data_IF_369621998505
#
_entry.id   IF_369621998505
#
_cell.length_a   1.000
_cell.length_b   1.000
_cell.length_c   1.000
_cell.angle_alpha   90.00
_cell.angle_beta   90.00
_cell.angle_gamma   90.00
#
_symmetry.space_group_name_H-M   'P 1'
#
loop_
_entity.id
_entity.type
_entity.pdbx_description
1 polymer ?
#
# COMPACT_ATOMS: atom_id res chain seq x y z
N UNK A 1 -92.31 42.71 6.03
CA UNK A 1 -90.98 43.19 6.25
C UNK A 1 -89.36 41.93 6.68
N UNK A 2 -90.25 40.97 7.53
CA UNK A 2 -88.95 39.80 7.49
C UNK A 2 -88.45 39.08 6.91
N UNK A 3 -89.12 38.59 5.50
CA UNK A 3 -89.18 38.10 4.58
C UNK A 3 -87.06 39.28 4.06
N UNK A 4 -87.29 40.31 3.36
CA UNK A 4 -86.19 40.95 3.06
C UNK A 4 -84.95 41.05 3.46
N UNK A 5 -85.17 40.80 5.06
CA UNK A 5 -83.74 40.94 6.46
C UNK A 5 -83.52 39.54 6.32
N UNK A 6 -83.59 38.55 5.80
CA UNK A 6 -83.96 37.40 5.85
C UNK A 6 -82.98 36.97 4.40
N UNK A 7 -83.56 37.25 3.67
CA UNK A 7 -82.50 37.29 2.50
C UNK A 7 -81.25 38.19 2.36
N UNK A 8 -81.77 38.93 3.13
CA UNK A 8 -79.89 39.93 3.04
C UNK A 8 -79.00 39.27 3.91
N UNK A 9 -79.62 38.75 4.92
CA UNK A 9 -78.42 37.95 6.24
C UNK A 9 -78.37 36.67 5.67
N UNK A 10 -78.80 36.00 4.32
CA UNK A 10 -78.48 34.69 3.35
C UNK A 10 -77.43 35.24 2.28
N UNK A 11 -77.69 36.29 1.94
CA UNK A 11 -76.74 36.78 1.01
C UNK A 11 -75.13 37.15 1.61
N UNK A 12 -75.35 38.05 3.08
CA UNK A 12 -74.56 38.23 3.05
C UNK A 12 -73.33 36.58 3.85
N UNK A 13 -74.23 35.94 4.48
CA UNK A 13 -73.56 34.20 4.75
C UNK A 13 -72.97 33.92 3.18
N UNK A 14 -73.60 33.92 2.48
CA UNK A 14 -72.92 33.98 0.83
C UNK A 14 -71.72 34.60 0.69
N UNK A 15 -71.37 35.66 0.64
CA UNK A 15 -70.89 36.62 0.25
C UNK A 15 -69.63 36.08 1.49
N UNK A 16 -69.77 36.09 3.22
CA UNK A 16 -68.77 35.60 3.91
C UNK A 16 -68.32 34.27 3.68
N UNK A 17 -69.00 33.40 3.01
CA UNK A 17 -68.35 31.79 2.47
C UNK A 17 -67.77 31.86 1.20
N UNK A 18 -67.85 32.71 0.47
CA UNK A 18 -66.48 32.81 -0.52
C UNK A 18 -65.73 33.41 -0.30
N UNK A 19 -65.70 34.49 0.25
CA UNK A 19 -64.11 35.22 1.02
C UNK A 19 -63.57 34.22 1.84
N UNK A 20 -64.13 33.30 2.90
CA UNK A 20 -63.26 32.35 3.55
C UNK A 20 -62.81 31.67 2.44
N UNK A 21 -63.75 31.39 1.57
CA UNK A 21 -63.03 30.21 0.80
C UNK A 21 -61.96 30.59 -0.24
N UNK A 22 -61.62 32.18 -0.23
CA UNK A 22 -60.65 32.45 -1.07
C UNK A 22 -59.75 32.95 -0.48
N UNK A 23 -59.67 32.98 1.04
CA UNK A 23 -58.91 33.41 2.00
C UNK A 23 -58.06 31.93 1.80
N UNK A 24 -59.16 30.45 2.01
CA UNK A 24 -58.30 29.62 2.16
C UNK A 24 -57.18 29.09 0.93
N UNK A 25 -58.41 29.45 -0.31
CA UNK A 25 -57.20 29.27 -1.69
C UNK A 25 -55.83 29.90 -1.50
N UNK A 26 -56.16 31.45 -1.42
CA UNK A 26 -54.80 31.90 -1.11
C UNK A 26 -53.95 31.73 -0.15
N UNK A 27 -53.96 31.14 1.49
CA UNK A 27 -53.03 30.75 1.61
C UNK A 27 -52.53 28.69 1.46
N UNK A 28 -53.66 27.89 0.77
CA UNK A 28 -53.42 27.32 0.20
C UNK A 28 -51.87 27.28 -1.02
N UNK A 29 -51.84 27.67 -1.68
CA UNK A 29 -51.33 28.56 -2.67
C UNK A 29 -50.08 29.29 -2.02
N UNK A 30 -50.47 29.92 -1.39
CA UNK A 30 -48.72 30.39 -0.58
C UNK A 30 -48.01 29.01 0.33
N UNK A 31 -48.66 27.98 0.65
CA UNK A 31 -47.80 27.02 1.46
C UNK A 31 -47.34 26.46 0.34
N UNK A 32 -48.16 26.14 -1.18
CA UNK A 32 -47.53 25.49 -2.44
C UNK A 32 -46.16 26.29 -2.41
N UNK A 33 -46.13 27.67 -3.01
CA UNK A 33 -44.88 28.66 -3.48
C UNK A 33 -43.83 28.37 -2.06
N UNK A 34 -43.86 28.39 -1.06
CA UNK A 34 -43.22 28.10 0.00
C UNK A 34 -42.24 26.69 -0.15
N UNK A 35 -43.26 25.75 -0.31
CA UNK A 35 -42.74 24.15 -0.40
C UNK A 35 -42.00 24.22 -2.11
N UNK A 36 -42.29 24.72 -2.86
CA UNK A 36 -41.63 24.93 -4.22
C UNK A 36 -40.28 25.41 -3.92
N UNK A 37 -40.46 26.76 -3.64
CA UNK A 37 -38.42 27.29 -2.95
C UNK A 37 -37.93 26.61 -2.42
N UNK A 38 -38.47 25.75 -1.27
CA UNK A 38 -37.40 24.45 -0.24
C UNK A 38 -37.30 23.96 -1.16
N UNK A 39 -37.92 23.13 -2.69
CA UNK A 39 -37.32 22.11 -3.42
C UNK A 39 -36.48 22.39 -4.39
N UNK A 40 -36.57 23.91 -4.68
CA UNK A 40 -35.34 24.65 -5.74
C UNK A 40 -34.18 24.82 -4.94
N UNK A 41 -34.07 25.02 -3.49
CA UNK A 41 -33.01 25.31 -3.01
C UNK A 41 -32.62 23.78 -2.35
N UNK A 42 -32.83 22.64 -2.20
CA UNK A 42 -32.50 21.66 -1.89
C UNK A 42 -31.78 21.35 -3.15
N UNK A 43 -32.72 21.39 -4.54
CA UNK A 43 -32.21 20.62 -6.07
C UNK A 43 -30.79 21.41 -5.95
N UNK A 44 -30.47 22.76 -5.92
CA UNK A 44 -29.76 23.63 -5.97
C UNK A 44 -28.64 23.33 -5.21
N UNK A 45 -28.71 22.61 -3.94
CA UNK A 45 -27.96 22.30 -3.11
C UNK A 45 -27.04 20.75 -3.37
N UNK A 46 -27.94 19.97 -4.16
CA UNK A 46 -27.55 19.10 -4.87
C UNK A 46 -26.71 18.83 -5.65
N UNK A 47 -26.65 19.80 -6.85
CA UNK A 47 -25.85 20.12 -7.54
C UNK A 47 -24.74 20.82 -7.33
N UNK A 48 -24.94 21.78 -6.29
CA UNK A 48 -23.34 22.28 -6.09
C UNK A 48 -22.85 21.00 -5.55
N UNK A 49 -23.32 19.59 -4.47
CA UNK A 49 -22.81 18.96 -3.90
C UNK A 49 -21.88 17.90 -5.11
N UNK A 50 -22.82 17.90 -6.72
CA UNK A 50 -22.59 17.34 -7.45
C UNK A 50 -21.38 18.00 -8.49
N UNK A 51 -21.39 19.10 -8.54
CA UNK A 51 -20.39 20.06 -9.07
C UNK A 51 -18.87 19.66 -8.70
N UNK A 52 -19.30 20.06 -7.15
CA UNK A 52 -17.77 20.06 -6.14
C UNK A 52 -16.89 17.84 -6.39
N UNK A 53 -18.33 16.97 -6.19
CA UNK A 53 -17.56 16.10 -6.14
C UNK A 53 -17.14 15.53 -8.08
N UNK A 54 -17.58 16.28 -8.55
CA UNK A 54 -17.16 15.93 -9.60
C UNK A 54 -15.92 16.85 -10.09
N UNK A 55 -15.36 17.96 -9.60
CA UNK A 55 -13.86 18.79 -9.54
C UNK A 55 -12.80 17.93 -8.95
N UNK A 56 -13.22 17.69 -7.79
CA UNK A 56 -12.59 16.88 -6.78
C UNK A 56 -12.15 15.47 -7.36
N UNK A 57 -13.46 14.47 -8.63
CA UNK A 57 -12.93 13.33 -9.05
C UNK A 57 -11.90 14.08 -10.35
N UNK A 58 -11.88 15.01 -10.81
CA UNK A 58 -11.16 15.15 -11.88
C UNK A 58 -9.81 15.82 -11.50
N UNK A 59 -9.90 16.59 -10.77
CA UNK A 59 -8.11 16.70 -9.82
C UNK A 59 -7.78 15.40 -9.66
N UNK A 60 -8.15 14.05 -8.73
CA UNK A 60 -7.94 13.18 -8.51
C UNK A 60 -7.11 12.46 -9.61
N UNK A 61 -7.93 12.52 -10.83
CA UNK A 61 -7.79 12.03 -12.34
C UNK A 61 -6.11 12.65 -12.45
N UNK A 62 -6.01 14.14 -12.42
CA UNK A 62 -4.63 14.65 -13.26
C UNK A 62 -3.68 14.20 -12.14
N UNK A 63 -3.77 13.89 -10.66
CA UNK A 63 -2.63 13.62 -9.55
C UNK A 63 -2.47 11.96 -10.56
N UNK A 64 -3.08 11.28 -10.27
CA UNK A 64 -2.86 9.90 -10.64
C UNK A 64 -2.07 10.21 -11.76
N UNK A 65 -2.74 10.46 -13.21
CA UNK A 65 -1.80 11.09 -14.30
C UNK A 65 0.02 11.45 -13.96
N UNK A 66 0.10 12.55 -12.95
CA UNK A 66 1.01 13.06 -12.71
C UNK A 66 2.53 12.05 -12.44
N UNK A 67 1.18 11.18 -11.30
CA UNK A 67 1.92 10.18 -10.58
C UNK A 67 2.41 8.96 -11.42
N UNK A 68 1.82 8.88 -12.21
CA UNK A 68 1.74 7.21 -13.28
C UNK A 68 3.09 8.14 -14.12
N UNK A 69 3.19 9.62 -14.93
CA UNK A 69 4.29 10.28 -15.72
C UNK A 69 5.51 10.27 -14.85
N UNK A 70 5.39 10.29 -13.38
CA UNK A 70 6.79 10.43 -13.14
C UNK A 70 7.64 9.00 -12.76
N UNK A 71 6.61 7.91 -12.38
CA UNK A 71 6.30 6.48 -12.24
C UNK A 71 7.51 5.70 -14.15
N UNK A 72 6.93 6.42 -14.92
CA UNK A 72 7.46 6.31 -16.28
C UNK A 72 8.60 6.90 -16.41
N UNK A 73 8.89 7.85 -15.70
CA UNK A 73 10.36 8.96 -15.84
C UNK A 73 11.31 8.22 -15.40
N UNK A 74 10.89 7.51 -14.26
CA UNK A 74 12.04 7.03 -12.93
C UNK A 74 12.42 5.40 -13.69
N UNK A 75 11.48 4.71 -14.18
CA UNK A 75 11.79 3.92 -15.29
C UNK A 75 12.62 4.19 -16.01
N UNK A 76 12.33 5.24 -17.18
CA UNK A 76 13.26 5.62 -18.19
C UNK A 76 14.75 5.37 -17.35
N UNK A 77 14.74 6.40 -16.60
CA UNK A 77 16.39 6.66 -15.81
C UNK A 77 16.84 5.31 -15.43
N UNK A 78 16.17 4.44 -14.58
CA UNK A 78 16.79 3.39 -14.21
C UNK A 78 17.28 2.36 -15.26
N UNK A 79 16.28 2.28 -16.67
CA UNK A 79 16.81 1.61 -17.71
C UNK A 79 18.61 2.20 -18.74
N UNK A 80 18.83 3.64 -18.61
CA UNK A 80 20.02 4.19 -18.40
C UNK A 80 20.71 4.21 -17.90
N UNK A 81 20.38 4.02 -16.38
CA UNK A 81 21.43 3.56 -15.37
C UNK A 81 22.11 2.11 -16.07
N UNK A 82 20.81 1.56 -15.88
CA UNK A 82 21.12 -0.22 -16.43
C UNK A 82 22.21 -0.12 -17.64
N UNK A 83 21.78 0.67 -19.11
CA UNK A 83 22.93 0.79 -19.91
C UNK A 83 24.46 1.18 -19.78
N UNK A 84 23.92 1.72 -18.65
CA UNK A 84 25.49 2.81 -18.51
C UNK A 84 26.04 1.73 -17.78
N UNK A 85 25.91 1.01 -16.79
CA UNK A 85 26.39 0.20 -16.24
C UNK A 85 27.01 -1.40 -17.18
N UNK A 86 26.02 -1.21 -18.21
CA UNK A 86 26.52 -2.29 -18.88
C UNK A 86 27.61 -2.57 -20.13
N UNK A 87 27.84 -1.23 -20.14
CA UNK A 87 28.80 -0.25 -20.98
C UNK A 87 30.32 -0.18 -20.23
N UNK A 88 29.92 0.49 -18.76
CA UNK A 88 31.31 0.32 -17.70
C UNK A 88 31.41 -1.65 -17.57
N UNK A 89 30.63 -1.97 -17.73
CA UNK A 89 31.11 -3.70 -16.93
C UNK A 89 32.11 -4.42 -18.62
N UNK A 90 31.28 -3.97 -19.47
CA UNK A 90 32.38 -4.32 -21.27
C UNK A 90 33.96 -3.74 -21.15
N UNK A 91 33.77 -2.74 -20.90
CA UNK A 91 34.79 -1.85 -20.49
C UNK A 91 36.11 -2.25 -19.62
N UNK A 92 35.65 -2.93 -18.29
CA UNK A 92 36.24 -3.80 -17.60
C UNK A 92 36.86 -5.04 -17.82
N UNK A 93 36.32 -5.50 -18.53
CA UNK A 93 35.93 -7.18 -18.83
C UNK A 93 37.15 -6.85 -20.02
N UNK A 94 37.35 -4.98 -21.22
CA UNK A 94 38.19 -5.34 -22.29
C UNK A 94 39.74 -5.01 -21.22
N UNK A 95 39.45 -4.17 -20.29
CA UNK A 95 40.89 -3.96 -19.43
C UNK A 95 41.41 -4.89 -18.75
N UNK A 96 40.79 -6.24 -18.27
CA UNK A 96 40.61 -7.70 -17.96
C UNK A 96 41.51 -8.39 -18.62
N UNK A 97 41.55 -8.66 -19.50
CA UNK A 97 41.85 -9.14 -20.96
C UNK A 97 43.43 -8.41 -21.38
N UNK A 98 42.77 -7.33 -21.59
CA UNK A 98 44.40 -6.40 -21.66
C UNK A 98 45.42 -7.08 -20.42
N UNK A 99 45.25 -6.68 -19.33
CA UNK A 99 46.23 -6.73 -17.93
C UNK A 99 46.13 -8.39 -18.48
N UNK A 100 45.69 -9.22 -18.47
CA UNK A 100 45.83 -10.45 -18.53
C UNK A 100 47.08 -11.36 -20.40
N UNK A 101 46.99 -9.91 -21.10
CA UNK A 101 47.97 -10.55 -21.98
C UNK A 101 49.15 -9.75 -21.89
N UNK A 102 49.10 -9.00 -20.81
CA UNK A 102 50.55 -8.18 -20.42
C UNK A 102 50.62 -8.87 -18.99
N UNK A 103 50.25 -9.66 -18.47
CA UNK A 103 50.92 -10.80 -17.63
C UNK A 103 51.51 -12.05 -18.55
N UNK A 104 50.87 -12.28 -19.61
CA UNK A 104 51.16 -13.78 -20.31
C UNK A 104 52.85 -12.76 -21.06
N UNK A 105 52.79 -11.95 -21.51
CA UNK A 105 54.14 -11.13 -22.47
C UNK A 105 54.96 -11.11 -21.02
N UNK A 106 54.85 -10.66 -19.88
CA UNK A 106 55.81 -10.32 -18.61
C UNK A 106 56.46 -12.13 -18.13
N UNK A 107 55.52 -13.31 -18.49
CA UNK A 107 56.03 -14.59 -17.78
C UNK A 107 56.97 -14.90 -19.23
N UNK A 108 56.62 -14.74 -20.09
CA UNK A 108 57.49 -14.59 -21.69
C UNK A 108 58.85 -14.20 -21.58
N UNK A 109 59.51 -13.00 -20.93
CA UNK A 109 60.31 -12.57 -20.68
C UNK A 109 60.90 -12.62 -19.59
N UNK A 110 60.61 -12.97 -18.47
CA UNK A 110 61.19 -13.88 -17.26
C UNK A 110 61.55 -15.14 -17.59
N UNK A 111 60.92 -15.48 -18.04
CA UNK A 111 61.62 -16.88 -18.97
C UNK A 111 62.94 -16.81 -20.04
N UNK A 112 62.59 -15.70 -21.05
CA UNK A 112 63.77 -15.29 -21.62
C UNK A 112 64.78 -15.13 -20.72
N UNK A 113 64.80 -14.40 -20.08
CA UNK A 113 65.74 -13.91 -18.94
C UNK A 113 66.06 -14.53 -18.01
N UNK A 114 65.77 -15.94 -17.85
CA UNK A 114 65.99 -16.86 -16.97
C UNK A 114 66.86 -18.02 -17.73
N UNK A 115 66.80 -18.30 -19.11
CA UNK A 115 67.26 -18.94 -20.43
C UNK A 115 68.46 -18.57 -20.39
N UNK A 116 68.64 -17.00 -20.50
CA UNK A 116 69.98 -16.33 -20.65
C UNK A 116 70.95 -16.27 -19.32
N UNK A 117 70.37 -16.31 -18.45
CA UNK A 117 71.05 -16.39 -17.12
C UNK A 117 71.90 -17.68 -17.14
N UNK A 118 71.15 -18.81 -17.52
CA UNK A 118 71.72 -20.12 -17.42
C UNK A 118 73.16 -20.47 -18.36
N UNK A 119 72.84 -19.66 -19.73
CA UNK A 119 73.94 -19.80 -20.77
C UNK A 119 75.03 -18.65 -20.67
N UNK A 120 74.99 -17.97 -19.67
CA UNK A 120 76.54 -17.28 -19.47
C UNK A 120 77.27 -18.49 -18.34
N UNK A 121 78.67 -18.97 -19.23
CA UNK A 121 78.87 -19.71 -18.40
C UNK A 121 79.79 -18.83 -17.32
N UNK A 122 79.71 -19.63 -15.80
CA UNK A 122 80.40 -18.66 -14.51
C UNK A 122 81.45 -19.00 -15.31
N UNK A 123 82.27 -17.27 -15.51
CA UNK A 123 83.32 -16.56 -15.46
C UNK A 123 83.70 -16.20 -14.19
N UNK A 124 84.38 -17.35 -13.03
CA UNK A 124 84.56 -17.07 -12.17
C UNK A 124 85.40 -15.72 -11.67
N UNK A 125 84.98 -14.86 -11.35
CA UNK A 125 85.07 -13.58 -10.97
C UNK A 125 85.98 -13.51 -9.65
N UNK A 126 87.47 -13.84 -9.43
CA UNK A 126 87.99 -13.78 -8.33
C UNK A 126 88.50 -12.49 -7.76
N UNK A 127 88.16 -11.76 -6.77
CA UNK A 127 88.51 -10.64 -5.94
C UNK A 127 87.69 -9.00 -6.64
N UNK A 128 86.53 -8.63 -6.08
CA UNK A 128 86.53 -7.07 -5.99
C UNK A 128 86.07 -6.93 -4.65
N UNK A 129 87.39 -5.86 -4.24
CA UNK A 129 87.01 -5.26 -2.87
C UNK A 129 85.78 -4.48 -2.78
N UNK A 130 85.19 -4.59 -1.22
CA UNK A 130 83.90 -4.14 -0.79
C UNK A 130 83.54 -2.67 -0.84
N UNK A 131 82.30 -2.39 -1.77
CA UNK A 131 81.62 -0.95 -2.07
C UNK A 131 81.21 -0.93 -1.13
N UNK A 132 81.15 0.44 -0.37
CA UNK A 132 80.44 1.03 1.08
C UNK A 132 78.77 1.25 0.73
N UNK A 133 78.34 1.22 1.62
CA UNK A 133 77.20 2.04 1.16
C UNK A 133 76.74 3.48 0.99
N UNK A 134 76.80 3.91 -0.67
CA UNK A 134 76.51 5.29 -0.70
C UNK A 134 74.69 5.65 -0.73
N UNK A 135 74.52 6.10 0.78
CA UNK A 135 73.18 6.78 1.04
C UNK A 135 72.87 7.62 -0.11
N UNK A 136 71.76 7.21 -0.56
CA UNK A 136 70.80 7.62 -1.66
C UNK A 136 69.63 9.35 -0.79
N UNK A 137 70.06 10.35 -1.07
CA UNK A 137 69.40 11.54 -1.09
C UNK A 137 67.61 11.08 -0.85
N UNK A 138 67.12 11.41 0.08
CA UNK A 138 65.72 11.62 -0.24
C UNK A 138 65.43 13.35 -0.81
N UNK A 139 65.36 13.11 -2.06
CA UNK A 139 64.77 14.13 -2.89
C UNK A 139 63.07 14.38 -2.82
N UNK A 140 62.35 15.12 -1.46
CA UNK A 140 61.79 15.65 -1.40
C UNK A 140 60.92 16.24 -2.73
N UNK A 141 59.42 16.29 -2.56
CA UNK A 141 58.81 17.51 -3.76
C UNK A 141 58.31 16.84 -5.08
N UNK A 142 57.28 16.20 -5.51
CA UNK A 142 56.36 16.97 -6.59
C UNK A 142 54.94 16.38 -6.24
N UNK A 143 53.53 17.49 -5.55
CA UNK A 143 53.23 18.24 -7.14
C UNK A 143 51.79 17.27 -7.14
N UNK A 144 50.96 17.21 -6.80
CA UNK A 144 49.67 16.88 -7.67
C UNK A 144 48.92 18.23 -7.65
N UNK A 145 48.73 17.79 -8.74
CA UNK A 145 47.44 19.09 -10.01
C UNK A 145 46.26 18.76 -9.97
N UNK A 146 45.41 19.96 -9.02
CA UNK A 146 44.31 19.56 -8.39
C UNK A 146 43.57 20.24 -10.00
N UNK A 147 42.86 19.00 -10.86
CA UNK A 147 42.58 19.89 -11.95
C UNK A 147 41.20 20.21 -11.21
N UNK A 148 41.49 21.34 -11.96
CA UNK A 148 39.61 22.36 -11.89
C UNK A 148 39.44 22.27 -12.79
N UNK A 149 37.83 21.35 -12.88
CA UNK A 149 36.81 21.35 -13.65
C UNK A 149 36.64 22.35 -13.96
N UNK A 150 36.56 23.36 -14.96
CA UNK A 150 35.93 24.34 -15.81
C UNK A 150 34.19 23.71 -16.36
N UNK A 151 33.15 23.52 -15.33
CA UNK A 151 32.23 23.50 -15.87
C UNK A 151 31.66 24.82 -16.67
N UNK A 152 30.86 24.47 -18.13
CA UNK A 152 30.77 25.66 -18.71
C UNK A 152 29.21 26.02 -18.16
N UNK A 153 29.46 27.03 -17.85
CA UNK A 153 27.96 28.44 -17.89
C UNK A 153 26.73 28.07 -19.04
N UNK A 154 25.47 27.39 -18.71
CA UNK A 154 24.82 26.79 -19.78
C UNK A 154 23.90 28.56 -19.18
N UNK A 155 24.15 29.16 -20.65
CA UNK A 155 23.24 30.09 -20.51
C UNK A 155 21.97 29.91 -21.03
N UNK A 156 21.38 30.88 -19.92
CA UNK A 156 19.65 30.15 -20.11
C UNK A 156 19.02 31.47 -21.44
N UNK A 157 18.70 30.46 -22.52
CA UNK A 157 18.26 31.52 -22.93
C UNK A 157 16.62 31.37 -22.70
N UNK A 158 16.10 32.62 -22.69
CA UNK A 158 14.79 32.50 -22.32
C UNK A 158 13.73 32.19 -23.98
N UNK A 159 12.86 31.53 -23.86
CA UNK A 159 12.29 31.66 -24.91
C UNK A 159 11.12 32.42 -24.68
N UNK A 160 11.03 33.95 -25.81
CA UNK A 160 9.85 34.44 -25.53
C UNK A 160 8.29 33.81 -25.97
N UNK A 161 8.06 33.54 -25.00
CA UNK A 161 6.59 33.36 -25.10
C UNK A 161 5.52 34.41 -25.64
N UNK A 162 5.50 34.28 -26.94
CA UNK A 162 3.91 35.05 -27.71
C UNK A 162 3.08 34.38 -27.42
N UNK A 163 1.81 34.98 -26.52
CA UNK A 163 0.85 34.32 -27.34
C UNK A 163 -0.41 35.70 -26.36
N UNK A 164 -0.74 36.18 -27.03
CA UNK A 164 -2.01 36.83 -27.22
C UNK A 164 -3.04 36.06 -26.58
N UNK A 165 -3.95 36.15 -25.48
CA UNK A 165 -4.85 36.16 -25.19
C UNK A 165 -6.19 36.65 -24.81
N UNK A 166 -6.98 37.36 -25.04
CA UNK A 166 -7.95 38.40 -24.68
C UNK A 166 -8.66 37.77 -23.36
N UNK A 167 -8.26 38.36 -22.81
CA UNK A 167 -9.70 38.42 -21.52
C UNK A 167 -11.00 39.24 -21.39
N UNK A 168 -11.66 38.71 -21.13
CA UNK A 168 -13.06 39.64 -21.27
C UNK A 168 -13.23 40.00 -19.79
N UNK A 169 -13.66 40.90 -19.07
CA UNK A 169 -13.96 41.89 -18.32
C UNK A 169 -14.80 41.22 -17.18
N UNK A 170 -14.31 40.70 -15.58
CA UNK A 170 -14.70 40.55 -14.85
C UNK A 170 -14.78 40.83 -13.97
N UNK A 171 -15.84 41.71 -13.62
CA UNK A 171 -16.39 42.66 -12.40
C UNK A 171 -15.49 42.40 -10.75
N UNK A 172 -15.30 43.36 -10.34
CA UNK A 172 -14.78 43.79 -9.00
C UNK A 172 -16.11 43.04 -7.62
N UNK A 173 -15.19 42.33 -7.57
CA UNK A 173 -15.58 42.58 -5.92
C UNK A 173 -14.54 42.05 -4.76
N UNK A 174 -14.13 43.02 -4.08
CA UNK A 174 -12.88 42.78 -3.00
C UNK A 174 -13.46 41.99 -1.60
N UNK A 175 -12.72 41.32 -1.34
CA UNK A 175 -12.33 41.37 0.68
C UNK A 175 -12.03 39.69 0.78
N UNK A 176 -10.48 39.20 0.77
CA UNK A 176 -9.70 39.93 2.04
C UNK A 176 -9.08 38.95 2.73
N UNK A 177 -7.82 39.16 3.34
CA UNK A 177 -6.73 38.02 3.36
C UNK A 177 -6.51 37.48 4.19
N UNK A 178 -5.90 36.18 3.99
CA UNK A 178 -5.27 35.23 4.79
C UNK A 178 -3.78 34.59 4.56
N UNK A 179 -3.29 34.84 5.54
CA UNK A 179 -1.62 34.60 5.90
C UNK A 179 -1.51 33.20 5.32
N UNK A 180 0.01 33.18 4.90
CA UNK A 180 0.88 32.52 4.52
C UNK A 180 1.56 31.41 5.48
N UNK A 181 1.73 30.41 5.45
CA UNK A 181 2.86 29.54 6.01
C UNK A 181 4.19 28.60 5.21
N UNK A 182 4.65 29.30 4.96
CA UNK A 182 6.07 28.42 4.51
C UNK A 182 6.28 27.29 5.44
N UNK A 183 6.28 26.08 4.85
CA UNK A 183 7.13 25.07 5.27
C UNK A 183 8.73 24.74 4.83
N UNK A 184 9.56 24.85 5.54
CA UNK A 184 10.50 24.12 4.63
C UNK A 184 10.83 22.68 4.91
N UNK A 185 11.22 22.13 3.37
CA UNK A 185 11.37 20.60 3.57
C UNK A 185 12.96 20.86 2.77
N UNK A 186 13.84 20.37 4.15
CA UNK A 186 15.25 19.96 4.09
C UNK A 186 15.78 18.86 3.52
N UNK A 187 16.63 18.99 2.59
CA UNK A 187 17.31 17.60 2.33
C UNK A 187 17.41 16.69 3.47
N UNK A 188 17.93 15.99 3.29
CA UNK A 188 18.77 15.05 4.24
C UNK A 188 19.27 13.26 3.23
N UNK A 189 19.96 13.74 2.61
CA UNK A 189 20.97 12.35 2.27
C UNK A 189 21.33 11.42 3.32
N UNK A 190 21.68 10.06 3.38
CA UNK A 190 22.07 9.36 3.94
C UNK A 190 22.42 8.21 3.08
N UNK A 191 23.74 7.40 3.30
CA UNK A 191 24.47 6.98 2.17
C UNK A 191 24.53 5.74 1.96
N UNK A 192 24.96 5.22 0.91
CA UNK A 192 24.52 3.43 0.07
C UNK A 192 25.59 2.54 1.12
N UNK A 193 25.26 0.98 1.23
CA UNK A 193 25.99 0.01 2.08
C UNK A 193 25.92 -0.76 0.33
N UNK A 194 27.14 -1.19 0.16
CA UNK A 194 27.44 -1.76 -0.74
C UNK A 194 27.52 -3.03 0.05
N UNK A 195 27.20 -4.25 -0.01
CA UNK A 195 27.68 -5.85 -0.04
C UNK A 195 27.23 -6.24 -1.09
N UNK A 196 28.27 -7.11 -2.17
CA UNK A 196 28.85 -8.41 -1.71
C UNK A 196 28.33 -9.46 -1.25
N UNK A 197 28.27 -10.02 -2.64
CA UNK A 197 28.28 -11.26 -2.75
C UNK A 197 28.93 -12.45 -3.33
N UNK A 198 29.70 -12.97 -3.37
CA UNK A 198 30.26 -14.26 -4.07
C UNK A 198 29.32 -15.31 -4.80
N UNK A 199 29.57 -15.09 -5.93
CA UNK A 199 30.15 -16.87 -6.70
C UNK A 199 29.59 -18.02 -6.48
N UNK A 200 28.47 -18.55 -7.18
CA UNK A 200 28.93 -19.91 -7.80
C UNK A 200 28.59 -20.35 -8.89
N UNK A 201 29.47 -20.14 -9.91
CA UNK A 201 29.39 -21.12 -11.19
C UNK A 201 29.96 -22.29 -11.18
N UNK A 202 28.96 -23.37 -11.25
CA UNK A 202 29.10 -24.43 -11.29
C UNK A 202 28.91 -24.82 -13.12
N UNK A 203 30.35 -25.22 -13.69
CA UNK A 203 30.56 -25.84 -15.21
C UNK A 203 29.78 -26.89 -15.23
N UNK A 204 29.36 -27.34 -16.40
CA UNK A 204 29.03 -28.28 -16.97
C UNK A 204 30.02 -29.48 -17.17
N UNK A 205 29.76 -30.59 -16.72
CA UNK A 205 30.69 -31.80 -17.20
C UNK A 205 29.25 -32.91 -17.38
N UNK A 206 29.79 -34.16 -18.97
CA UNK A 206 28.59 -34.60 -19.28
C UNK A 206 28.96 -35.60 -18.48
N UNK A 207 27.40 -36.48 -18.83
CA UNK A 207 26.79 -37.86 -18.40
C UNK A 207 27.44 -39.05 -18.09
N UNK A 208 27.50 -39.73 -17.27
CA UNK A 208 27.65 -41.32 -17.03
C UNK A 208 26.79 -42.19 -16.48
N UNK A 209 25.91 -43.32 -17.29
CA UNK A 209 24.74 -43.92 -16.29
C UNK A 209 24.77 -44.93 -15.41
N UNK A 210 24.41 -44.78 -13.97
CA UNK A 210 24.17 -46.25 -13.84
C UNK A 210 23.07 -46.42 -12.47
N UNK A 211 22.02 -47.29 -13.08
CA UNK A 211 21.25 -48.39 -11.59
C UNK A 211 20.95 -47.85 -10.97
N UNK A 212 19.41 -48.00 -10.20
CA UNK A 212 18.95 -48.10 -9.24
C UNK A 212 19.31 -49.13 -8.03
N UNK A 213 18.43 -49.50 -7.38
CA UNK A 213 17.38 -50.06 -6.24
C UNK A 213 16.50 -49.20 -4.98
N UNK A 214 15.27 -49.36 -5.65
CA UNK A 214 14.46 -49.01 -4.85
C UNK A 214 13.61 -49.68 -3.09
N UNK A 215 13.85 -48.17 -2.68
CA UNK A 215 13.53 -48.69 -1.26
C UNK A 215 11.70 -48.32 -1.05
N UNK A 216 10.99 -48.71 -0.72
CA UNK A 216 9.51 -49.18 0.37
C UNK A 216 9.09 -47.28 0.71
N UNK A 217 7.79 -47.33 -0.18
CA UNK A 217 7.14 -46.51 0.99
C UNK A 217 5.89 -47.10 1.75
N UNK A 218 6.10 -46.53 3.14
CA UNK A 218 5.04 -46.63 4.04
C UNK A 218 4.18 -45.49 4.71
N UNK A 219 3.15 -45.63 3.87
CA UNK A 219 1.75 -44.38 4.00
C UNK A 219 1.33 -44.58 5.68
N UNK A 220 1.09 -43.97 6.47
CA UNK A 220 0.85 -43.55 7.53
C UNK A 220 -0.57 -43.43 7.59
N UNK A 221 -1.85 -43.36 7.29
CA UNK A 221 -2.46 -42.62 7.65
C UNK A 221 -3.01 -42.28 9.03
N UNK A 222 -3.12 -41.07 9.51
CA UNK A 222 -3.32 -40.78 10.61
C UNK A 222 -4.75 -39.49 10.67
N UNK A 223 -6.01 -40.21 10.57
CA UNK A 223 -7.19 -39.74 11.57
C UNK A 223 -7.19 -38.28 12.17
N UNK A 224 -8.05 -37.54 11.53
CA UNK A 224 -8.96 -36.56 12.70
C UNK A 224 -9.36 -36.87 13.96
N UNK A 225 -9.24 -36.37 15.04
CA UNK A 225 -9.77 -36.03 16.11
C UNK A 225 -10.88 -34.99 15.74
N UNK A 226 -12.41 -35.74 15.93
CA UNK A 226 -13.22 -34.46 16.52
C UNK A 226 -13.63 -34.33 17.82
N UNK A 227 -13.34 -33.33 18.19
CA UNK A 227 -13.68 -32.56 19.60
C UNK A 227 -14.64 -31.53 19.26
N UNK A 228 -16.45 -31.73 19.05
CA UNK A 228 -17.31 -32.66 20.27
C UNK A 228 -16.75 -31.41 21.60
N UNK A 229 -18.33 -30.31 21.43
CA UNK A 229 -17.80 -28.70 22.69
C UNK A 229 -18.23 -29.32 24.13
N UNK A 230 -18.03 -28.17 24.77
CA UNK A 230 -18.57 -28.14 25.93
C UNK A 230 -18.71 -26.84 26.25
N UNK A 231 -20.15 -26.40 26.60
CA UNK A 231 -20.37 -25.28 27.34
C UNK A 231 -20.36 -25.15 28.66
N UNK A 232 -19.09 -24.66 29.46
CA UNK A 232 -19.65 -24.26 30.28
C UNK A 232 -20.06 -22.37 31.07
N UNK A 233 -21.22 -22.38 31.76
CA UNK A 233 -21.70 -21.46 32.29
C UNK A 233 -20.73 -21.27 33.84
N UNK A 234 -20.49 -20.20 34.16
CA UNK A 234 -19.74 -19.95 35.78
C UNK A 234 -20.40 -18.62 35.98
N UNK A 235 -21.57 -17.85 35.92
CA UNK A 235 -21.51 -16.64 36.63
C UNK A 235 -21.35 -16.84 38.70
N UNK A 236 -20.75 -15.91 38.58
CA UNK A 236 -20.61 -15.72 40.30
C UNK A 236 -20.19 -14.09 40.77
N UNK A 237 -20.82 -13.77 41.82
CA UNK A 237 -20.96 -12.27 42.17
C UNK A 237 -20.06 -11.65 43.21
N UNK A 238 -20.05 -10.30 43.02
CA UNK A 238 -19.28 -9.24 43.70
C UNK A 238 -17.99 -8.45 43.50
N UNK A 239 -17.75 -7.46 43.32
CA UNK A 239 -18.32 -5.91 43.71
C UNK A 239 -18.75 -5.19 43.39
N UNK A 240 -19.00 -4.36 44.01
CA UNK A 240 -19.44 -2.93 43.72
C UNK A 240 -18.41 -1.75 44.41
N UNK A 241 -17.88 -0.76 43.84
CA UNK A 241 -17.92 0.75 44.00
C UNK A 241 -18.59 1.55 43.50
N UNK A 242 -19.03 2.35 44.32
CA UNK A 242 -19.54 3.36 44.24
C UNK A 242 -18.66 4.52 43.52
N UNK A 243 -18.97 4.82 42.32
CA UNK A 243 -18.63 6.63 41.82
C UNK A 243 -19.73 7.36 41.28
N UNK A 244 -20.57 7.89 42.01
CA UNK A 244 -21.42 9.01 41.20
C UNK A 244 -20.59 9.80 40.34
N UNK A 245 -21.17 10.13 39.11
CA UNK A 245 -20.46 11.17 38.37
C UNK A 245 -21.69 11.18 37.55
N UNK A 246 -22.74 13.17 38.22
CA UNK A 246 -23.47 13.24 37.12
C UNK A 246 -22.75 13.51 35.79
N UNK A 247 -24.06 12.98 35.02
CA UNK A 247 -23.89 13.85 33.42
C UNK A 247 -25.26 14.09 33.14
N UNK A 248 -25.38 15.41 33.34
CA UNK A 248 -27.07 15.78 32.92
C UNK A 248 -26.48 15.50 30.73
N UNK A 249 -27.39 14.25 30.69
CA UNK A 249 -27.49 14.05 29.27
C UNK A 249 -29.16 14.82 29.00
N UNK A 250 -29.07 15.41 28.52
CA UNK A 250 -30.64 16.04 27.80
C UNK A 250 -31.39 15.41 27.61
N UNK A 251 -32.67 14.89 27.29
CA UNK A 251 -33.57 14.08 26.93
C UNK A 251 -34.30 14.38 25.95
N UNK A 252 -34.08 13.42 25.13
CA UNK A 252 -34.84 13.13 24.04
C UNK A 252 -35.02 11.74 23.60
N UNK A 253 -36.41 11.75 24.75
CA UNK A 253 -36.89 10.46 24.51
C UNK A 253 -37.98 10.50 23.50
N UNK A 254 -38.08 9.70 22.56
CA UNK A 254 -39.42 9.36 21.37
C UNK A 254 -39.46 8.00 22.12
N UNK A 255 -41.21 8.49 22.45
CA UNK A 255 -42.01 7.15 23.04
C UNK A 255 -41.40 6.47 21.87
N UNK A 256 -40.93 5.04 22.52
CA UNK A 256 -41.08 3.85 22.11
C UNK A 256 -42.54 3.38 22.59
N UNK A 257 -43.49 3.25 21.49
CA UNK A 257 -44.68 2.37 21.48
C UNK A 257 -44.17 1.25 21.90
N UNK A 258 -44.70 0.57 22.94
CA UNK A 258 -44.54 -0.86 23.74
C UNK A 258 -45.81 -1.32 22.57
N UNK A 259 -45.27 -2.05 21.58
CA UNK A 259 -45.43 -3.22 20.74
C UNK A 259 -45.81 -4.75 21.45
N UNK A 260 -46.88 -4.79 21.28
CA UNK A 260 -47.16 -6.42 21.96
C UNK A 260 -46.52 -7.35 21.50
N UNK A 261 -46.08 -8.44 21.98
CA UNK A 261 -45.31 -9.83 22.19
C UNK A 261 -45.82 -10.16 20.77
N UNK A 262 -47.49 -10.00 20.40
CA UNK A 262 -47.94 -10.90 19.07
C UNK A 262 -48.17 -9.63 17.93
N UNK A 263 -48.02 -8.25 17.81
CA UNK A 263 -47.62 -7.55 17.16
C UNK A 263 -45.76 -8.12 16.46
N UNK A 264 -45.19 -8.32 17.15
CA UNK A 264 -43.70 -8.28 16.94
C UNK A 264 -43.57 -9.16 16.29
N UNK A 265 -44.39 -10.41 16.06
CA UNK A 265 -44.85 -11.81 15.84
C UNK A 265 -45.19 -11.15 14.14
N UNK A 266 -46.39 -10.66 13.72
CA UNK A 266 -47.03 -9.93 12.70
C UNK A 266 -46.15 -9.59 11.88
N UNK A 267 -45.03 -8.63 12.47
CA UNK A 267 -44.54 -7.68 11.77
C UNK A 267 -43.12 -8.52 11.05
N UNK A 268 -42.54 -9.54 11.29
CA UNK A 268 -41.55 -10.65 11.11
C UNK A 268 -41.90 -11.11 9.66
N UNK A 269 -43.29 -11.81 10.53
CA UNK A 269 -44.06 -12.88 9.21
C UNK A 269 -43.89 -12.06 7.97
N UNK A 270 -44.48 -10.84 7.29
CA UNK A 270 -44.53 -10.02 6.61
C UNK A 270 -43.28 -9.73 5.77
N UNK A 271 -42.13 -9.33 6.56
CA UNK A 271 -41.29 -9.22 5.78
C UNK A 271 -40.08 -10.23 5.48
N UNK A 272 -40.67 -11.34 5.73
CA UNK A 272 -39.50 -12.47 5.03
C UNK A 272 -40.97 -12.69 3.29
N UNK A 273 -42.06 -13.19 3.62
CA UNK A 273 -42.27 -13.40 2.75
C UNK A 273 -42.49 -12.50 1.11
N UNK A 274 -42.57 -11.25 1.20
CA UNK A 274 -41.90 -10.16 0.35
C UNK A 274 -40.57 -10.15 -0.25
N UNK A 275 -39.56 -10.97 0.31
CA UNK A 275 -38.51 -10.56 -0.12
C UNK A 275 -38.39 -12.08 -0.73
N UNK A 276 -39.05 -13.16 -0.68
CA UNK A 276 -39.09 -14.24 -1.47
C UNK A 276 -40.02 -14.45 -2.65
N UNK A 277 -41.13 -13.50 -2.62
CA UNK A 277 -42.20 -12.98 -3.93
C UNK A 277 -41.25 -12.14 -4.52
N UNK A 278 -40.43 -11.26 -4.48
CA UNK A 278 -39.57 -10.15 -4.92
C UNK A 278 -38.60 -10.92 -5.96
N UNK A 279 -37.85 -12.18 -4.97
CA UNK A 279 -36.52 -12.85 -6.05
C UNK A 279 -37.08 -13.62 -6.59
N UNK A 280 -38.50 -14.62 -6.65
CA UNK A 280 -39.31 -15.15 -7.89
C UNK A 280 -39.64 -14.20 -9.09
N UNK A 281 -39.90 -13.07 -8.62
CA UNK A 281 -40.23 -11.86 -9.86
C UNK A 281 -38.64 -11.78 -10.58
N UNK A 282 -37.81 -11.01 -9.98
CA UNK A 282 -36.85 -11.01 -10.60
C UNK A 282 -36.31 -12.26 -11.78
N UNK A 283 -36.99 -13.66 -10.74
CA UNK A 283 -35.94 -14.46 -11.72
C UNK A 283 -36.91 -15.16 -12.86
N UNK A 284 -38.05 -14.27 -13.21
CA UNK A 284 -38.75 -14.69 -14.18
C UNK A 284 -38.51 -13.53 -15.20
N UNK A 285 -38.15 -12.44 -14.62
CA UNK A 285 -37.98 -10.84 -15.32
C UNK A 285 -36.79 -10.89 -16.16
N UNK A 286 -35.89 -11.89 -15.30
CA UNK A 286 -34.48 -11.66 -16.28
C UNK A 286 -34.70 -12.16 -18.20
N UNK A 287 -34.02 -11.31 -18.70
CA UNK A 287 -34.71 -11.68 -20.44
C UNK A 287 -33.81 -12.83 -20.74
N UNK A 288 -34.53 -13.89 -21.26
CA UNK A 288 -33.65 -14.67 -21.88
C UNK A 288 -32.59 -14.09 -22.79
N UNK A 289 -31.38 -13.95 -22.74
CA UNK A 289 -30.45 -13.66 -23.26
C UNK A 289 -28.77 -14.37 -22.34
N UNK A 290 -28.76 -15.63 -21.82
CA UNK A 290 -27.79 -16.29 -21.94
C UNK A 290 -27.98 -17.50 -22.86
N UNK A 291 -28.02 -17.97 -24.02
CA UNK A 291 -27.57 -19.19 -24.89
C UNK A 291 -26.16 -19.91 -23.63
N UNK A 292 -27.10 -21.51 -23.49
CA UNK A 292 -26.59 -22.29 -22.62
C UNK A 292 -25.45 -22.66 -24.15
N UNK A 293 -24.48 -22.38 -24.06
CA UNK A 293 -23.55 -23.23 -24.68
C UNK A 293 -23.59 -24.47 -24.08
N UNK A 294 -23.27 -25.54 -25.58
CA UNK A 294 -23.51 -26.90 -24.66
C UNK A 294 -22.43 -27.83 -23.58
N UNK A 295 -22.40 -28.02 -22.55
CA UNK A 295 -21.81 -29.17 -22.08
C UNK A 295 -20.34 -29.30 -22.56
N UNK A 296 -19.39 -28.56 -22.56
CA UNK A 296 -18.04 -28.92 -22.48
C UNK A 296 -18.19 -30.62 -22.75
N UNK A 297 -17.53 -31.16 -24.06
CA UNK A 297 -17.38 -32.53 -24.22
C UNK A 297 -16.46 -33.05 -23.34
N UNK A 298 -17.10 -34.01 -22.52
CA UNK A 298 -16.08 -34.69 -22.01
C UNK A 298 -14.66 -35.54 -22.29
N UNK A 299 -13.82 -34.17 -21.54
CA UNK A 299 -12.33 -34.77 -21.44
C UNK A 299 -12.29 -35.31 -21.06
N UNK A 300 -11.46 -36.80 -22.33
CA UNK A 300 -10.76 -38.35 -21.89
C UNK A 300 -10.24 -38.04 -20.50
N UNK A 301 -10.35 -38.78 -19.51
CA UNK A 301 -9.82 -38.94 -18.79
C UNK A 301 -8.67 -39.54 -18.88
N UNK A 302 -7.53 -38.73 -19.20
CA UNK A 302 -6.25 -39.01 -19.14
C UNK A 302 -6.14 -39.58 -17.67
N UNK A 303 -5.74 -40.51 -17.54
CA UNK A 303 -4.78 -41.33 -16.31
C UNK A 303 -3.80 -40.99 -16.33
N UNK A 304 -3.49 -39.68 -15.51
CA UNK A 304 -2.21 -39.31 -15.16
C UNK A 304 -1.81 -40.56 -14.20
N UNK A 305 -0.85 -41.25 -15.05
CA UNK A 305 0.06 -42.02 -14.56
C UNK A 305 0.91 -41.21 -13.24
N UNK A 306 0.85 -42.02 -12.33
CA UNK A 306 1.22 -41.52 -10.78
C UNK A 306 2.69 -41.13 -11.19
N UNK A 307 3.41 -40.06 -11.96
CA UNK A 307 4.47 -39.45 -11.69
C UNK A 307 4.47 -38.45 -10.72
N UNK A 308 5.77 -39.65 -9.71
CA UNK A 308 6.21 -38.76 -8.36
C UNK A 308 6.86 -37.65 -9.22
N UNK A 309 6.15 -36.27 -9.52
CA UNK A 309 6.96 -35.05 -9.48
C UNK A 309 7.16 -34.72 -8.15
N UNK A 310 8.21 -34.88 -7.75
CA UNK A 310 8.33 -33.69 -6.44
C UNK A 310 8.69 -32.35 -7.11
N UNK A 311 7.11 -31.65 -7.16
CA UNK A 311 6.81 -30.88 -7.32
C UNK A 311 6.97 -30.04 -6.05
N UNK A 312 8.23 -29.61 -5.20
CA UNK A 312 8.90 -28.27 -4.78
C UNK A 312 7.86 -27.41 -5.80
N UNK A 313 6.31 -26.82 -4.87
CA UNK A 313 5.89 -25.54 -5.27
C UNK A 313 6.85 -25.01 -3.85
N UNK A 314 7.64 -24.46 -4.20
CA UNK A 314 8.14 -23.37 -2.92
C UNK A 314 6.93 -22.57 -2.51
N UNK A 315 6.48 -22.90 -1.43
CA UNK A 315 5.52 -21.90 -1.09
C UNK A 315 5.54 -21.00 -1.44
N UNK A 316 4.57 -20.48 -1.69
CA UNK A 316 4.92 -18.86 -1.87
C UNK A 316 4.99 -18.22 -0.76
N UNK A 317 6.14 -18.37 -0.48
CA UNK A 317 6.19 -17.20 1.01
C UNK A 317 5.36 -16.02 0.70
N UNK A 318 4.21 -15.15 1.15
CA UNK A 318 3.81 -14.82 1.07
C UNK A 318 4.53 -13.14 1.70
N UNK A 319 5.44 -12.77 0.78
CA UNK A 319 6.69 -11.91 0.99
C UNK A 319 6.11 -10.88 1.93
N UNK A 320 4.68 -10.37 1.82
CA UNK A 320 4.08 -8.99 2.46
C UNK A 320 3.85 -9.25 3.73
N UNK A 321 3.36 -10.55 3.86
CA UNK A 321 2.94 -10.92 5.76
C UNK A 321 4.08 -11.03 6.47
N UNK A 322 4.50 -10.74 7.46
CA UNK A 322 5.74 -10.92 8.28
C UNK A 322 5.07 -11.76 9.47
N UNK A 323 5.88 -12.77 9.92
CA UNK A 323 5.16 -13.35 10.99
C UNK A 323 5.24 -13.04 12.22
N UNK A 324 4.13 -12.55 13.06
CA UNK A 324 4.16 -11.63 14.58
C UNK A 324 5.12 -12.84 15.28
N UNK A 325 5.30 -13.98 15.43
CA UNK A 325 5.75 -14.79 16.52
C UNK A 325 7.00 -14.75 15.70
N UNK A 326 7.53 -14.62 15.20
CA UNK A 326 9.28 -14.43 15.00
C UNK A 326 9.55 -13.30 15.49
N UNK A 327 8.90 -12.05 15.01
CA UNK A 327 9.34 -10.78 15.71
C UNK A 327 9.23 -10.86 17.00
N UNK A 328 8.50 -11.38 17.55
CA UNK A 328 7.94 -11.89 19.30
C UNK A 328 8.92 -12.48 19.91
N UNK A 329 10.12 -13.49 18.95
CA UNK A 329 11.14 -14.48 19.17
C UNK A 329 10.03 -15.73 19.70
N UNK A 330 9.05 -15.74 19.22
CA UNK A 330 8.18 -17.20 19.65
C UNK A 330 7.80 -18.18 18.49
N UNK A 331 8.71 -18.06 17.63
CA UNK A 331 7.69 -18.65 16.47
C UNK A 331 8.08 -20.29 16.30
N UNK A 332 7.78 -21.33 16.42
CA UNK A 332 7.45 -22.44 16.66
C UNK A 332 7.92 -23.17 15.63
N UNK A 333 8.08 -23.01 13.94
CA UNK A 333 8.32 -23.17 12.95
C UNK A 333 9.80 -23.10 12.00
N UNK A 334 10.51 -21.71 13.07
CA UNK A 334 11.73 -22.24 12.74
C UNK A 334 11.90 -21.57 11.09
N UNK A 335 12.83 -21.75 10.48
CA UNK A 335 12.86 -21.51 9.16
C UNK A 335 11.72 -21.81 7.84
N UNK A 336 10.96 -23.08 8.86
CA UNK A 336 9.81 -23.37 7.80
C UNK A 336 8.86 -22.67 7.81
N UNK A 337 8.40 -21.65 8.78
CA UNK A 337 7.64 -20.56 8.78
C UNK A 337 7.04 -20.76 7.30
N UNK A 338 5.84 -20.38 6.72
CA UNK A 338 5.23 -20.24 5.55
C UNK A 338 5.14 -18.38 5.52
N UNK A 339 5.47 -17.99 6.43
CA UNK A 339 5.28 -16.17 6.60
C UNK A 339 6.82 -15.73 6.44
N UNK A 340 7.06 -14.62 6.55
CA UNK A 340 8.05 -13.80 5.93
C UNK A 340 9.23 -13.87 7.59
N UNK A 341 10.25 -14.23 7.64
CA UNK A 341 10.97 -13.60 9.07
C UNK A 341 12.44 -12.72 8.52
N UNK A 342 11.82 -11.84 8.69
CA UNK A 342 12.73 -10.09 8.92
C UNK A 342 14.29 -10.33 9.54
N UNK A 343 15.17 -10.07 8.66
CA UNK A 343 16.40 -9.75 10.16
C UNK A 343 16.30 -9.46 11.00
N UNK A 344 16.57 -9.80 12.64
CA UNK A 344 16.57 -9.04 13.50
C UNK A 344 17.00 -7.84 13.84
N UNK A 345 17.69 -7.11 12.92
CA UNK A 345 17.56 -5.35 12.97
C UNK A 345 16.64 -4.75 12.22
N UNK A 346 15.82 -5.64 11.44
CA UNK A 346 14.00 -4.93 11.29
C UNK A 346 13.36 -5.29 11.94
N UNK A 347 13.38 -6.43 12.84
CA UNK A 347 12.38 -6.58 14.04
C UNK A 347 11.66 -5.27 14.74
N UNK A 348 13.03 -4.52 15.35
CA UNK A 348 12.39 -3.02 16.00
C UNK A 348 11.30 -2.27 15.49
N UNK A 349 11.69 -2.13 13.84
CA UNK A 349 10.57 -1.14 13.21
C UNK A 349 9.37 -2.02 13.19
N UNK A 350 9.32 -3.02 12.25
CA UNK A 350 8.29 -3.98 12.24
C UNK A 350 7.39 -3.67 13.58
N UNK A 351 7.92 -4.24 15.03
CA UNK A 351 7.33 -4.27 16.17
C UNK A 351 6.84 -3.23 16.26
N UNK A 352 8.04 -1.56 15.92
CA UNK A 352 6.73 -0.25 16.33
C UNK A 352 5.97 -0.06 15.39
N UNK A 353 6.25 -0.19 14.00
CA UNK A 353 4.59 -0.35 13.12
C UNK A 353 3.18 -0.96 14.11
N UNK A 354 3.41 -2.05 14.72
CA UNK A 354 2.28 -2.76 15.02
C UNK A 354 2.23 -2.22 16.60
N UNK A 355 2.53 -1.40 17.21
CA UNK A 355 2.43 -0.60 18.22
C UNK A 355 1.99 0.99 18.05
N UNK A 356 1.85 1.00 17.09
CA UNK A 356 1.07 2.59 15.97
C UNK A 356 -0.42 2.24 15.95
N UNK A 357 -0.69 0.79 15.70
CA UNK A 357 -1.95 0.05 15.20
C UNK A 357 -2.32 0.60 16.42
N UNK A 358 -3.55 0.37 16.46
CA UNK A 358 -4.98 -0.17 17.32
C UNK A 358 -4.89 -1.65 17.60
N UNK A 359 -5.19 -2.37 18.86
CA UNK A 359 -5.70 -3.70 18.54
C UNK A 359 -7.02 -3.64 18.30
N UNK A 360 -6.79 -5.00 17.71
CA UNK A 360 -8.35 -5.05 17.21
C UNK A 360 -9.20 -6.17 18.51
N UNK A 361 -8.83 -6.36 19.15
CA UNK A 361 -9.44 -6.58 20.48
C UNK A 361 -9.31 -5.85 21.81
N UNK A 362 -9.19 -4.30 21.66
CA UNK A 362 -9.12 -3.74 22.31
C UNK A 362 -9.04 -3.66 24.00
N UNK A 363 -9.50 -3.27 25.13
CA UNK A 363 -9.15 -3.69 26.64
C UNK A 363 -9.35 -4.96 26.93
N UNK A 364 -10.10 -6.30 25.81
CA UNK A 364 -10.01 -7.45 25.95
C UNK A 364 -9.25 -7.78 25.74
N UNK A 365 -7.98 -7.74 25.08
CA UNK A 365 -7.04 -8.84 24.73
C UNK A 365 -6.67 -9.09 25.63
N UNK A 366 -6.91 -11.07 25.59
CA UNK A 366 -6.45 -11.65 26.33
C UNK A 366 -4.35 -12.69 26.46
N UNK A 367 -3.98 -11.63 25.61
CA UNK A 367 -2.59 -11.79 25.04
C UNK A 367 -1.83 -10.76 25.99
N UNK A 368 -1.29 -11.77 27.02
CA UNK A 368 0.06 -11.19 27.35
C UNK A 368 1.35 -10.75 26.57
N UNK A 369 1.71 -10.98 25.55
CA UNK A 369 2.44 -10.40 24.91
C UNK A 369 1.51 -9.78 23.10
N UNK A 370 0.72 -8.98 23.64
CA UNK A 370 0.05 -8.01 22.00
C UNK A 370 1.06 -7.53 21.29
N UNK A 371 1.43 -7.32 20.03
CA UNK A 371 2.27 -6.09 19.37
C UNK A 371 1.86 -5.42 19.17
N UNK A 372 0.29 -4.65 19.39
CA UNK A 372 -0.60 -4.02 18.90
C UNK A 372 -0.70 -3.14 20.51
N UNK A 373 -1.15 -1.70 20.16
CA UNK A 373 -1.52 -0.77 20.81
C UNK A 373 -3.00 -0.75 21.55
N UNK A 374 -3.24 -1.01 23.06
CA UNK A 374 -4.41 -1.20 24.12
C UNK A 374 -4.97 0.47 24.18
N UNK A 375 -6.16 0.27 24.08
CA UNK A 375 -6.82 1.66 24.92
C UNK A 375 -6.66 1.51 26.62
N UNK A 376 -5.59 2.73 26.93
CA UNK A 376 -4.79 2.62 28.38
C UNK A 376 -3.73 1.84 29.10
N UNK A 377 -3.30 0.90 27.88
CA UNK A 377 -2.14 0.44 27.98
C UNK A 377 -0.87 1.95 28.40
N UNK A 378 -0.69 2.50 29.50
CA UNK A 378 0.02 3.72 29.50
C UNK A 378 1.95 3.18 30.02
N UNK A 379 2.06 2.11 28.82
CA UNK A 379 3.12 1.71 28.21
C UNK A 379 3.50 2.75 27.46
N UNK A 380 4.17 4.50 28.08
CA UNK A 380 4.67 5.30 27.42
C UNK A 380 5.71 4.90 26.54
N UNK A 381 6.08 4.95 25.58
CA UNK A 381 7.09 4.40 24.98
C UNK A 381 8.04 5.86 25.39
N UNK A 382 9.21 5.40 25.87
CA UNK A 382 10.34 5.97 26.67
C UNK A 382 11.06 7.24 25.97
N UNK A 383 10.59 7.57 25.24
CA UNK A 383 10.57 8.65 24.15
C UNK A 383 9.73 9.94 24.86
N UNK A 384 8.54 9.38 25.43
CA UNK A 384 7.70 10.83 26.05
C UNK A 384 7.94 10.86 27.39
N UNK A 385 8.89 10.49 28.18
CA UNK A 385 9.11 10.83 28.86
C UNK A 385 10.66 12.26 29.56
N UNK A 386 11.09 12.21 28.25
CA UNK A 386 11.89 13.88 27.70
C UNK A 386 11.65 14.81 27.83
N UNK A 387 9.96 14.74 27.97
CA UNK A 387 9.55 16.40 27.41
C UNK A 387 8.73 16.99 28.32
#
# INVERSE_FOLDING_TARGET
>A
MHFATDVSKAFESILKAVHDGQEVLLSSYEQDTEKLALYESQLNQQKALYDQLSAEASQQTKDYEEQAQKLQQMTEENQNLNETVRRLNEEVQGLRTQIAQLQLLTTELQDQASQKQEKVPSLALADAPPIEPVEVPQASESSSPTSVTDLPQEEASDPEITHGQEDPPVDVLSSGPYTAHTAPSGARGAPGTAGSTTADTADEVPAVPSAAPALARRSRSRSRPLMRGERLRSMSPGERPERTREVKRTDSRRPLERHTPEERRRVRHVRSEGRDAQRRRDRREAPHSRARLPPPPPVPSMTYGRVDRGHEYPHRINREKVCIDWCMKSCAMGRDCPLRHPPPEDVGGILESFRRKSCHHGKECKRSNCPYRHPGDSRRTPKDRRS
#
